data_IF_192894562515
#
_entry.id   IF_192894562515
#
_cell.length_a   1.000
_cell.length_b   1.000
_cell.length_c   1.000
_cell.angle_alpha   90.00
_cell.angle_beta   90.00
_cell.angle_gamma   90.00
#
_symmetry.space_group_name_H-M   'P 1'
#
loop_
_entity.id
_entity.type
_entity.pdbx_description
1 polymer ?
#
# COMPACT_ATOMS: atom_id res chain seq x y z
N UNK A 1 -26.38 -23.10 21.78
CA UNK A 1 -24.93 -22.74 22.29
C UNK A 1 -25.27 -21.62 20.79
N UNK A 2 -24.72 -20.26 20.81
CA UNK A 2 -25.14 -19.83 19.50
C UNK A 2 -23.08 -19.99 19.10
N UNK A 3 -22.93 -20.27 18.04
CA UNK A 3 -21.77 -20.88 17.74
C UNK A 3 -20.98 -19.13 17.26
N UNK A 4 -19.84 -18.81 17.73
CA UNK A 4 -18.49 -17.96 17.70
C UNK A 4 -18.25 -17.78 16.56
N UNK A 5 -19.07 -16.41 15.96
CA UNK A 5 -18.32 -16.33 14.60
C UNK A 5 -17.18 -15.62 14.97
N UNK A 6 -16.12 -16.89 14.63
CA UNK A 6 -14.60 -16.94 14.83
C UNK A 6 -14.01 -16.43 13.41
N UNK A 7 -14.17 -15.33 13.00
CA UNK A 7 -13.30 -14.59 12.23
C UNK A 7 -11.80 -15.02 12.64
N UNK A 8 -10.98 -15.45 11.66
CA UNK A 8 -9.42 -15.97 12.47
C UNK A 8 -8.42 -14.47 12.32
N UNK A 9 -8.69 -14.18 13.62
CA UNK A 9 -7.80 -12.61 14.23
C UNK A 9 -6.38 -12.74 13.76
N UNK A 10 -6.10 -13.96 13.67
CA UNK A 10 -4.16 -14.14 13.85
C UNK A 10 -4.47 -14.01 11.81
N UNK A 11 -5.49 -14.82 11.40
CA UNK A 11 -5.27 -14.60 9.92
C UNK A 11 -5.62 -13.01 9.09
N UNK A 12 -6.31 -11.87 10.28
CA UNK A 12 -5.99 -10.80 9.73
C UNK A 12 -5.62 -9.69 9.85
N UNK A 13 -4.90 -10.53 10.99
CA UNK A 13 -3.65 -9.55 11.30
C UNK A 13 -2.48 -9.69 10.12
N UNK A 14 -2.33 -10.78 9.96
CA UNK A 14 -1.29 -11.06 8.76
C UNK A 14 -1.76 -10.77 7.41
N UNK A 15 -2.75 -10.88 7.38
CA UNK A 15 -3.58 -9.83 5.93
C UNK A 15 -2.32 -8.52 6.14
N UNK A 16 -3.14 -7.84 7.37
CA UNK A 16 -2.79 -6.68 7.32
C UNK A 16 -1.34 -5.89 7.39
N UNK A 17 -0.60 -7.13 7.92
CA UNK A 17 0.89 -6.87 7.82
C UNK A 17 1.42 -7.08 6.76
N UNK A 18 0.83 -7.68 5.82
CA UNK A 18 1.18 -8.00 3.93
C UNK A 18 1.04 -6.72 3.14
N UNK A 19 -0.40 -6.28 3.34
CA UNK A 19 -0.88 -4.92 2.99
C UNK A 19 0.00 -3.98 3.15
N UNK A 20 0.91 -3.92 4.60
CA UNK A 20 1.64 -2.89 5.21
C UNK A 20 2.63 -2.56 4.66
N UNK A 21 3.33 -3.96 4.63
CA UNK A 21 4.76 -4.89 3.48
C UNK A 21 4.62 -4.07 2.11
N UNK A 22 3.72 -4.49 1.31
CA UNK A 22 3.59 -4.13 0.28
C UNK A 22 3.27 -2.72 -0.21
N UNK A 23 2.56 -1.64 0.34
CA UNK A 23 2.37 -0.82 0.48
C UNK A 23 4.06 -0.10 0.68
N UNK A 24 4.66 -0.49 1.47
CA UNK A 24 5.91 -0.08 1.43
C UNK A 24 6.76 0.19 0.32
N UNK A 25 6.51 -1.32 -0.39
CA UNK A 25 7.19 -2.30 -1.62
C UNK A 25 6.70 -0.83 -2.68
N UNK A 26 5.73 -0.53 -2.90
CA UNK A 26 5.01 0.38 -3.85
C UNK A 26 5.89 1.49 -3.56
N UNK A 27 5.84 2.03 -2.77
CA UNK A 27 6.86 3.62 -2.28
C UNK A 27 8.51 3.69 -2.62
N UNK A 28 8.91 2.32 -2.55
CA UNK A 28 10.20 2.23 -2.55
C UNK A 28 10.49 1.98 -4.16
N UNK A 29 9.68 1.74 -4.97
CA UNK A 29 9.57 1.05 -6.64
C UNK A 29 9.54 2.55 -6.84
N UNK A 30 8.73 3.30 -6.69
CA UNK A 30 7.94 4.60 -6.89
C UNK A 30 9.51 5.59 -6.59
N UNK A 31 10.04 5.14 -5.50
CA UNK A 31 10.97 6.33 -5.35
C UNK A 31 12.43 6.02 -6.27
N UNK A 32 12.90 4.38 -6.70
CA UNK A 32 13.88 4.43 -7.27
C UNK A 32 13.55 4.36 -8.85
N UNK A 33 12.87 4.48 -9.41
CA UNK A 33 12.13 4.54 -10.61
C UNK A 33 12.25 6.29 -10.78
N UNK A 34 11.85 6.97 -9.86
CA UNK A 34 11.93 8.73 -10.07
C UNK A 34 13.32 8.74 -10.42
N UNK A 35 14.38 8.04 -8.76
CA UNK A 35 15.84 8.65 -8.88
C UNK A 35 16.87 7.92 -10.02
N UNK A 36 16.17 6.66 -10.52
CA UNK A 36 16.45 6.12 -11.73
C UNK A 36 16.31 7.12 -13.38
N UNK A 37 15.31 8.03 -13.23
CA UNK A 37 14.83 8.54 -14.28
C UNK A 37 15.57 10.16 -14.13
N UNK A 38 15.91 10.60 -12.97
CA UNK A 38 16.43 11.43 -13.03
C UNK A 38 17.59 11.59 -13.02
N UNK A 39 18.70 10.44 -12.80
CA UNK A 39 19.80 10.36 -13.43
C UNK A 39 20.56 9.61 -14.54
N UNK A 40 19.23 9.75 -15.61
CA UNK A 40 19.57 9.11 -16.76
C UNK A 40 19.98 10.40 -17.69
N UNK A 41 21.07 9.73 -18.28
CA UNK A 41 21.66 10.60 -19.20
C UNK A 41 20.72 10.76 -20.55
N UNK A 42 19.39 11.16 -20.32
CA UNK A 42 18.06 11.25 -21.67
C UNK A 42 17.68 12.64 -21.74
N UNK A 43 17.85 13.13 -22.76
CA UNK A 43 17.65 14.22 -23.18
C UNK A 43 16.33 14.69 -24.32
N UNK A 44 15.83 15.58 -24.25
CA UNK A 44 14.84 15.74 -25.88
C UNK A 44 13.91 15.99 -25.08
N UNK A 45 12.56 16.12 -26.48
CA UNK A 45 11.15 16.49 -26.42
C UNK A 45 10.45 15.49 -25.30
N UNK A 46 10.86 13.94 -26.00
CA UNK A 46 10.44 12.86 -25.44
C UNK A 46 10.41 12.69 -23.95
N UNK A 47 11.73 12.99 -23.80
CA UNK A 47 12.51 12.90 -22.37
C UNK A 47 11.98 13.81 -21.76
N UNK A 48 11.46 15.05 -21.75
CA UNK A 48 10.58 16.13 -21.29
C UNK A 48 9.42 15.50 -20.83
N UNK A 49 8.69 15.11 -22.10
CA UNK A 49 7.12 14.43 -22.17
C UNK A 49 6.96 13.15 -20.82
N UNK A 50 7.97 12.00 -21.19
CA UNK A 50 8.13 11.15 -19.75
C UNK A 50 8.35 11.69 -18.71
N UNK A 51 9.22 12.28 -18.84
CA UNK A 51 9.06 12.85 -16.98
C UNK A 51 8.18 13.68 -16.16
N UNK A 52 7.45 14.46 -17.47
CA UNK A 52 6.12 14.96 -17.37
C UNK A 52 5.09 14.29 -16.89
N UNK A 53 5.03 12.83 -17.62
CA UNK A 53 3.94 11.83 -17.69
C UNK A 53 3.74 11.27 -16.62
N UNK A 54 5.53 10.93 -15.78
CA UNK A 54 5.99 10.26 -14.64
C UNK A 54 5.36 10.63 -13.21
N UNK A 55 5.81 12.55 -13.41
CA UNK A 55 5.67 13.20 -11.88
C UNK A 55 3.76 13.59 -11.89
N UNK A 56 3.31 13.74 -13.06
CA UNK A 56 1.88 14.28 -13.13
C UNK A 56 1.09 12.60 -12.72
N UNK A 57 1.45 11.83 -13.57
CA UNK A 57 0.57 10.51 -13.62
C UNK A 57 0.93 9.62 -12.39
N UNK A 58 2.13 8.67 -13.43
CA UNK A 58 2.54 7.81 -12.95
C UNK A 58 3.11 7.35 -11.25
N UNK A 59 4.00 8.75 -11.14
CA UNK A 59 4.30 8.62 -9.49
C UNK A 59 3.14 8.69 -8.36
N UNK A 60 2.18 9.60 -8.76
CA UNK A 60 0.83 10.23 -8.13
C UNK A 60 0.21 8.80 -8.11
N UNK A 61 -0.27 8.14 -8.94
CA UNK A 61 -0.64 6.85 -8.98
C UNK A 61 0.01 5.39 -8.22
N UNK A 62 1.14 5.06 -8.10
CA UNK A 62 1.82 4.55 -7.10
C UNK A 62 1.65 4.81 -5.91
N UNK A 63 1.58 6.12 -5.64
CA UNK A 63 1.60 6.66 -4.34
C UNK A 63 0.38 6.76 -3.42
N UNK A 64 -0.89 6.64 -4.58
CA UNK A 64 -2.41 6.25 -4.80
C UNK A 64 -2.39 4.99 -4.10
N UNK A 65 -2.14 3.96 -4.60
CA UNK A 65 -2.32 2.61 -4.37
C UNK A 65 -1.54 2.15 -2.89
N UNK A 66 -0.16 2.65 -2.97
CA UNK A 66 0.31 2.67 -1.80
C UNK A 66 -0.35 3.20 -0.35
N UNK A 67 -0.81 4.40 -0.46
CA UNK A 67 -1.77 4.83 0.89
C UNK A 67 -3.15 3.85 0.68
N UNK A 68 -4.00 3.44 -0.29
CA UNK A 68 -4.48 2.63 -0.29
C UNK A 68 -4.81 1.17 0.59
N UNK A 69 -3.64 0.29 0.40
CA UNK A 69 -2.99 -0.62 0.96
C UNK A 69 -2.93 -0.35 2.38
N UNK A 70 -2.39 1.04 2.81
CA UNK A 70 -2.27 1.19 4.26
C UNK A 70 -3.47 1.30 5.02
N UNK A 71 -4.68 2.02 3.79
CA UNK A 71 -5.71 2.23 4.56
C UNK A 71 -6.38 0.71 5.16
N UNK A 72 -6.35 0.35 4.04
CA UNK A 72 -6.94 -1.29 3.91
C UNK A 72 -6.34 -2.17 5.26
N UNK A 73 -4.94 -1.66 5.86
CA UNK A 73 -4.09 -2.74 6.60
C UNK A 73 -4.43 -2.23 8.25
N UNK A 74 -5.08 -0.78 7.95
CA UNK A 74 -5.19 -0.13 9.27
C UNK A 74 -7.03 -1.11 9.51
N UNK A 75 -8.07 -0.58 8.77
CA UNK A 75 -9.13 -1.21 8.70
C UNK A 75 -9.26 -2.98 9.45
N UNK A 76 -8.29 -3.39 8.78
CA UNK A 76 -8.06 -4.74 8.83
C UNK A 76 -7.49 -5.31 10.45
N UNK A 77 -6.34 -4.31 10.76
CA UNK A 77 -6.55 -4.38 12.42
C UNK A 77 -6.85 -3.92 13.10
N UNK A 78 -7.81 -2.58 12.61
CA UNK A 78 -9.52 -2.18 13.62
C UNK A 78 -10.31 -3.59 13.87
N UNK A 79 -11.06 -4.21 12.60
CA UNK A 79 -11.33 -5.05 12.59
C UNK A 79 -10.54 -5.98 13.43
N UNK A 80 -9.58 -6.72 13.36
CA UNK A 80 -9.49 -7.76 14.62
C UNK A 80 -9.28 -7.51 15.90
N UNK A 81 -8.99 -6.32 16.35
CA UNK A 81 -9.45 -5.84 18.15
C UNK A 81 -10.65 -5.63 18.24
N UNK A 82 -11.40 -5.08 17.62
CA UNK A 82 -12.70 -5.09 17.72
C UNK A 82 -13.56 -6.78 18.22
N UNK A 83 -12.90 -7.61 17.03
CA UNK A 83 -13.08 -8.90 17.51
C UNK A 83 -12.92 -9.98 18.52
N UNK A 84 -11.32 -9.30 19.41
CA UNK A 84 -11.14 -9.75 20.07
C UNK A 84 -11.85 -8.94 21.37
N UNK A 85 -12.01 -8.14 21.38
CA UNK A 85 -12.93 -7.53 22.53
C UNK A 85 -14.21 -8.01 22.38
N UNK A 86 -14.73 -8.20 21.41
CA UNK A 86 -16.24 -8.78 21.32
C UNK A 86 -16.03 -10.69 22.00
N UNK A 87 -15.27 -10.91 21.29
CA UNK A 87 -15.01 -12.50 21.88
C UNK A 87 -14.46 -13.19 23.64
N UNK A 88 -13.78 -11.70 24.22
CA UNK A 88 -13.54 -11.83 25.26
C UNK A 88 -14.54 -11.48 26.73
N UNK A 89 -15.78 -11.17 25.84
CA UNK A 89 -16.88 -10.97 27.19
C UNK A 89 -17.89 -11.85 27.15
#
# INVERSE_FOLDING_TARGET
MPGFLGMDTDAIRNLAAQLDSKAGEIDQIANVLTATLNGARWEGPDATRFRGDWSGTHHPQLTAVAQALREAATAAKNNAMQQENASNV
#
